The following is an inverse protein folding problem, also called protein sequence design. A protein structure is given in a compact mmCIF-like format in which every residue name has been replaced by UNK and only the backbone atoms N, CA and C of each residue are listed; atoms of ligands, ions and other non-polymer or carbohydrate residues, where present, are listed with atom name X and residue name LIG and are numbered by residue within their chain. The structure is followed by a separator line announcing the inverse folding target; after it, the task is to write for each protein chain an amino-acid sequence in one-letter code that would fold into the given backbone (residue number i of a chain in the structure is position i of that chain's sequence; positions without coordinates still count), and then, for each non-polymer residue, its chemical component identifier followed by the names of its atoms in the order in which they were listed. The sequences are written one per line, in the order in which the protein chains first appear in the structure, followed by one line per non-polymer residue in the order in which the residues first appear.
data_IF_612134464290
#
_entry.id   IF_612134464290
#
_cell.length_a   1.000
_cell.length_b   1.000
_cell.length_c   1.000
_cell.angle_alpha   90.00
_cell.angle_beta   90.00
_cell.angle_gamma   90.00
#
_symmetry.space_group_name_H-M   'P 1'
#
loop_
_entity.id
_entity.type
_entity.pdbx_description
1 polymer ?
#
# COMPACT_ATOMS: atom_id res chain seq x y z
N UNK A 1 15.53 5.64 -0.22
CA UNK A 1 15.50 4.34 -1.19
C UNK A 1 14.88 3.33 -0.83
N UNK A 2 15.77 2.37 0.17
CA UNK A 2 15.15 1.32 0.45
C UNK A 2 13.94 0.85 1.11
N UNK A 3 13.62 1.71 2.04
CA UNK A 3 11.96 2.05 2.91
C UNK A 3 10.81 2.47 1.35
N UNK A 4 10.80 2.81 0.41
CA UNK A 4 10.38 3.37 -0.79
C UNK A 4 9.84 2.00 -1.46
N UNK A 5 10.49 1.44 -1.60
CA UNK A 5 11.05 0.06 -2.29
C UNK A 5 10.42 -1.38 -1.53
N UNK A 6 10.60 -0.85 -0.32
CA UNK A 6 9.53 -1.92 0.37
C UNK A 6 8.42 -1.72 0.64
N UNK A 7 7.78 -0.51 0.90
CA UNK A 7 6.55 -0.18 0.70
C UNK A 7 5.78 -0.12 -0.62
N UNK A 8 6.46 -0.09 -1.97
CA UNK A 8 6.05 -0.67 -2.82
C UNK A 8 5.30 -2.01 -2.93
N UNK A 9 6.50 -3.03 -2.32
CA UNK A 9 6.63 -4.56 -2.22
C UNK A 9 4.90 -4.83 -1.22
N UNK A 10 5.21 -3.64 0.00
CA UNK A 10 3.67 -4.02 0.55
C UNK A 10 2.41 -3.91 0.11
N UNK A 11 2.65 -2.25 -0.44
CA UNK A 11 1.21 -2.33 -1.30
C UNK A 11 0.62 -3.21 -1.97
N UNK A 12 1.67 -3.68 -2.92
CA UNK A 12 1.26 -4.61 -4.15
C UNK A 12 0.85 -5.96 -3.40
N UNK A 13 0.94 -6.75 -1.92
CA UNK A 13 0.79 -7.43 -1.40
C UNK A 13 -0.84 -7.33 -0.80
N UNK A 14 -0.35 -6.09 -0.71
CA UNK A 14 -2.16 -5.76 0.31
C UNK A 14 -2.54 -5.69 -0.92
N UNK A 15 -2.83 -4.98 -1.97
CA UNK A 15 -3.84 -5.02 -3.25
C UNK A 15 -4.07 -6.52 -3.51
N UNK A 16 -3.50 -7.04 -3.60
CA UNK A 16 -3.61 -8.75 -3.93
C UNK A 16 -4.15 -9.54 -2.80
N UNK A 17 -3.71 -9.11 -2.01
CA UNK A 17 -5.05 -9.68 -0.62
C UNK A 17 -6.21 -9.44 -0.54
N UNK A 18 -6.68 -7.83 -0.81
CA UNK A 18 -7.84 -7.12 -1.52
C UNK A 18 -8.79 -7.81 -1.94
N UNK A 19 -8.41 -8.29 -3.63
CA UNK A 19 -8.63 -8.90 -4.38
C UNK A 19 -9.21 -10.59 -4.15
N UNK A 20 -8.18 -11.09 -3.42
CA UNK A 20 -8.58 -12.70 -3.16
C UNK A 20 -9.33 -12.80 -2.16
N UNK A 21 -9.51 -11.70 -1.12
CA UNK A 21 -10.55 -11.33 -0.13
C UNK A 21 -12.01 -11.52 -0.20
N UNK A 22 -11.97 -10.58 -1.38
CA UNK A 22 -13.37 -10.23 -2.36
C UNK A 22 -13.65 -11.54 -3.03
N UNK A 23 -12.77 -12.52 -3.42
CA UNK A 23 -13.43 -13.51 -4.08
C UNK A 23 -14.13 -14.78 -2.93
N UNK A 24 -13.16 -14.54 -1.86
CA UNK A 24 -13.85 -15.50 -0.45
C UNK A 24 -15.49 -14.66 0.56
N UNK A 25 -15.90 -13.92 -0.18
CA UNK A 25 -16.79 -13.13 0.64
C UNK A 25 -16.87 -12.55 1.71
N UNK A 26 -15.70 -12.77 2.36
CA UNK A 26 -15.00 -12.34 3.64
C UNK A 26 -15.27 -10.73 3.75
N UNK A 27 -16.60 -10.01 4.33
CA UNK A 27 -16.77 -8.57 4.33
C UNK A 27 -15.45 -7.86 5.20
N UNK A 28 -15.27 -8.80 6.12
CA UNK A 28 -14.39 -8.30 7.59
C UNK A 28 -13.23 -8.26 7.10
N UNK A 29 -12.73 -9.34 6.20
CA UNK A 29 -11.43 -9.48 6.11
C UNK A 29 -11.33 -8.43 5.07
N UNK A 30 -12.05 -8.70 3.92
CA UNK A 30 -11.99 -7.55 2.71
C UNK A 30 -11.98 -5.65 3.61
N UNK A 31 -12.49 -5.86 4.59
CA UNK A 31 -12.48 -4.17 5.19
C UNK A 31 -11.43 -4.35 5.72
N UNK A 32 -10.57 -4.75 6.42
CA UNK A 32 -9.45 -4.88 6.97
C UNK A 32 -8.09 -4.34 6.45
N UNK A 33 -8.34 -5.76 5.08
CA UNK A 33 -7.23 -5.54 3.81
C UNK A 33 -7.50 -4.18 3.46
N UNK A 34 -8.40 -3.51 3.08
CA UNK A 34 -8.88 -2.32 2.52
C UNK A 34 -8.05 -1.57 3.33
N UNK A 35 -8.60 -1.29 4.32
CA UNK A 35 -7.87 -0.31 5.32
C UNK A 35 -6.42 -0.83 5.30
N UNK A 36 -6.04 -1.47 5.65
CA UNK A 36 -4.38 -1.89 5.49
C UNK A 36 -3.49 -1.50 3.98
N UNK A 37 -4.76 -1.81 2.88
CA UNK A 37 -3.88 -1.29 1.33
C UNK A 37 -3.87 0.55 2.02
N UNK A 38 -5.04 0.95 1.69
CA UNK A 38 -4.96 2.34 1.84
C UNK A 38 -4.03 3.03 2.81
N UNK A 39 -3.20 2.43 3.75
CA UNK A 39 -3.01 3.09 4.82
C UNK A 39 -1.02 2.67 4.52
N UNK A 40 -1.23 1.56 3.83
CA UNK A 40 0.49 1.44 3.52
C UNK A 40 0.80 1.53 1.66
N UNK A 41 -0.72 2.09 1.21
CA UNK A 41 -0.82 2.96 -0.24
C UNK A 41 -0.39 4.19 0.07
N UNK A 42 -1.12 5.43 0.82
CA UNK A 42 -1.07 6.37 1.15
C UNK A 42 0.59 6.81 1.49
N UNK A 43 1.21 5.72 2.64
CA UNK A 43 2.67 6.06 2.90
C UNK A 43 3.30 5.79 2.32
N UNK A 44 3.45 4.91 0.90
CA UNK A 44 3.81 4.21 0.05
C UNK A 44 4.48 5.54 -0.78
N UNK A 45 2.96 6.17 -0.97
CA UNK A 45 3.05 7.39 -2.27
C UNK A 45 3.66 8.29 -1.44
N UNK A 46 3.52 8.86 -0.28
CA UNK A 46 4.49 9.67 0.46
C UNK A 46 5.77 10.03 0.43
N UNK A 47 6.15 8.33 0.75
CA UNK A 47 7.85 8.39 0.36
C UNK A 47 8.50 7.90 -0.68
N UNK A 48 7.63 8.46 -1.60
CA UNK A 48 7.80 7.92 -3.25
C UNK A 48 8.44 9.62 -3.75
N UNK A 49 7.42 10.54 -2.90
CA UNK A 49 7.38 12.18 -3.04
C UNK A 49 8.17 12.83 -2.25
N UNK A 50 8.66 12.40 -1.09
CA UNK A 50 9.66 13.08 -0.63
C UNK A 50 11.07 13.28 -1.16
N UNK A 51 11.50 11.76 -1.96
CA UNK A 51 12.84 12.18 -2.41
C UNK A 51 12.49 12.97 -3.95
N UNK A 52 11.56 13.12 -4.74
CA UNK A 52 10.79 13.97 -5.86
C UNK A 52 11.07 15.42 -5.20
N UNK A 53 10.56 15.71 -4.25
CA UNK A 53 10.36 17.11 -3.60
C UNK A 53 11.57 17.94 -3.05
N UNK A 54 12.73 16.71 -2.52
CA UNK A 54 14.03 16.81 -1.83
C UNK A 54 14.99 17.40 -2.82
N UNK A 55 14.63 16.36 -4.21
CA UNK A 55 15.69 17.10 -5.35
C UNK A 55 15.40 18.47 -6.09
N UNK A 56 14.13 19.26 -5.91
CA UNK A 56 13.57 20.28 -6.58
C UNK A 56 14.23 21.48 -5.49
N UNK A 57 14.70 21.22 -4.44
CA UNK A 57 15.43 22.07 -3.43
C UNK A 57 16.95 22.35 -3.08
#
# INVERSE_FOLDING_TARGET
MVLAVMLLVVAILCAAAVIREFKTRNFFAVAFAGVSALVFGWFSIMTLIEPLISQAQ
#
